data_IF_494429896552
#
_entry.id   IF_494429896552
#
_cell.length_a   1.000
_cell.length_b   1.000
_cell.length_c   1.000
_cell.angle_alpha   90.00
_cell.angle_beta   90.00
_cell.angle_gamma   90.00
#
_symmetry.space_group_name_H-M   'P 1'
#
loop_
_entity.id
_entity.type
_entity.pdbx_description
1 polymer ?
#
# COMPACT_ATOMS: atom_id res chain seq x y z
N UNK A 1 -4.99 -9.08 -19.98
CA UNK A 1 -4.81 -7.50 -19.41
C UNK A 1 -4.72 -7.28 -17.98
N UNK A 2 -3.89 -6.62 -17.26
CA UNK A 2 -3.36 -6.22 -15.89
C UNK A 2 -4.64 -5.79 -14.61
N UNK A 3 -4.93 -6.63 -13.86
CA UNK A 3 -6.25 -5.90 -13.05
C UNK A 3 -5.12 -5.98 -11.71
N UNK A 4 -5.95 -4.56 -10.88
CA UNK A 4 -5.14 -4.50 -9.35
C UNK A 4 -6.70 -4.63 -8.51
N UNK A 5 -6.42 -4.85 -7.29
CA UNK A 5 -7.56 -4.88 -6.29
C UNK A 5 -7.01 -4.88 -5.08
N UNK A 6 -7.33 -3.98 -4.46
CA UNK A 6 -7.27 -3.33 -3.03
C UNK A 6 -8.46 -4.18 -2.01
N UNK A 7 -7.83 -5.09 -0.81
CA UNK A 7 -8.65 -5.64 0.29
C UNK A 7 -7.83 -5.71 1.48
N UNK A 8 -9.13 -5.78 2.47
CA UNK A 8 -8.38 -5.86 3.75
C UNK A 8 -8.81 -7.21 4.31
N UNK A 9 -7.76 -8.56 5.04
CA UNK A 9 -8.05 -9.53 5.46
C UNK A 9 -7.94 -9.10 7.30
N UNK A 10 -8.63 -10.09 7.36
CA UNK A 10 -8.14 -10.61 9.22
C UNK A 10 -7.37 -11.44 9.02
N UNK A 11 -5.94 -11.10 10.31
CA UNK A 11 -4.97 -11.52 10.51
C UNK A 11 -4.60 -12.31 12.13
N UNK A 12 -4.04 -13.06 11.91
CA UNK A 12 -4.40 -14.06 13.30
C UNK A 12 -2.44 -13.51 13.74
N UNK A 13 -2.11 -13.16 15.58
CA UNK A 13 -1.41 -12.62 16.26
C UNK A 13 -0.18 -12.26 15.49
N UNK A 14 0.01 -13.79 15.26
CA UNK A 14 1.19 -14.37 14.89
C UNK A 14 1.84 -13.53 13.44
N UNK A 15 1.04 -13.80 12.88
CA UNK A 15 0.89 -13.32 11.19
C UNK A 15 1.35 -11.74 11.54
N UNK A 16 0.53 -11.03 12.31
CA UNK A 16 0.66 -10.14 12.48
C UNK A 16 2.10 -9.18 12.73
N UNK A 17 2.48 -10.12 13.68
CA UNK A 17 4.55 -9.97 14.29
C UNK A 17 5.27 -10.40 13.04
N UNK A 18 4.72 -11.48 12.31
CA UNK A 18 5.45 -11.80 10.73
C UNK A 18 5.37 -10.48 10.04
N UNK A 19 4.51 -10.15 9.55
CA UNK A 19 3.66 -9.23 8.50
C UNK A 19 4.73 -7.81 8.76
N UNK A 20 4.50 -7.56 10.03
CA UNK A 20 5.03 -5.85 11.10
C UNK A 20 6.36 -6.03 11.01
N UNK A 21 7.32 -7.46 11.62
CA UNK A 21 8.58 -7.40 11.00
C UNK A 21 9.21 -7.57 9.61
N UNK A 22 8.39 -8.29 9.06
CA UNK A 22 9.05 -7.80 7.20
C UNK A 22 9.05 -6.36 7.05
N UNK A 23 7.79 -5.38 7.29
CA UNK A 23 7.41 -4.44 7.04
C UNK A 23 8.61 -3.31 7.54
N UNK A 24 9.26 -3.49 8.97
CA UNK A 24 10.17 -3.20 9.62
C UNK A 24 11.27 -3.27 9.04
N UNK A 25 11.52 -4.52 8.66
CA UNK A 25 13.03 -4.89 7.95
C UNK A 25 12.97 -4.50 6.35
N UNK A 26 11.70 -4.13 6.02
CA UNK A 26 12.13 -3.75 4.60
C UNK A 26 12.06 -1.87 4.58
N UNK A 27 11.56 -1.07 5.94
CA UNK A 27 12.01 0.11 5.62
C UNK A 27 13.63 0.01 6.31
N UNK A 28 14.09 -0.26 7.29
CA UNK A 28 15.40 -1.11 7.14
C UNK A 28 16.41 -1.00 5.97
N UNK A 29 15.97 -1.88 5.45
CA UNK A 29 16.82 -2.11 4.09
C UNK A 29 16.79 -0.70 3.00
N UNK A 30 14.90 -0.32 2.73
CA UNK A 30 15.08 1.09 2.69
C UNK A 30 15.95 2.35 2.70
N UNK A 31 16.02 2.52 3.87
CA UNK A 31 16.88 3.45 4.78
C UNK A 31 18.43 3.06 4.45
N UNK A 32 18.73 2.05 4.57
CA UNK A 32 20.46 1.65 4.32
C UNK A 32 20.90 1.98 2.90
N UNK A 33 19.80 1.40 2.45
CA UNK A 33 20.37 1.62 0.58
C UNK A 33 19.75 3.25 0.37
N UNK A 34 19.12 4.19 1.28
CA UNK A 34 18.71 5.69 0.97
C UNK A 34 20.25 6.21 1.19
N UNK A 35 20.63 6.21 2.50
CA UNK A 35 21.87 6.54 3.03
C UNK A 35 23.03 6.22 2.19
N UNK A 36 23.37 4.64 1.39
CA UNK A 36 24.33 4.97 0.61
C UNK A 36 24.19 5.49 -0.80
N UNK A 37 22.64 5.66 -1.28
CA UNK A 37 23.32 6.81 -2.38
C UNK A 37 23.13 7.90 -1.73
N UNK A 38 22.52 8.52 -0.97
CA UNK A 38 22.99 9.93 -0.72
C UNK A 38 24.28 10.36 -0.37
N UNK A 39 25.08 8.91 0.41
CA UNK A 39 26.53 9.54 0.37
C UNK A 39 27.49 8.87 -0.29
N UNK A 40 26.97 8.10 -1.14
CA UNK A 40 27.62 7.81 -1.91
C UNK A 40 29.68 7.37 -2.48
N UNK A 41 29.85 8.94 -3.00
CA UNK A 41 31.27 9.33 -2.88
C UNK A 41 31.86 9.34 -1.89
N UNK A 42 31.44 9.53 -0.97
CA UNK A 42 32.05 9.85 0.87
C UNK A 42 32.40 8.30 1.48
N UNK A 43 31.22 7.33 0.82
CA UNK A 43 31.63 6.21 1.07
C UNK A 43 32.76 5.08 -0.13
N UNK A 44 33.19 5.85 -0.74
CA UNK A 44 34.19 5.49 -1.76
C UNK A 44 34.15 4.82 -3.05
N UNK A 45 32.42 4.96 -3.02
CA UNK A 45 32.01 4.04 -4.56
C UNK A 45 32.46 4.82 -5.87
N UNK A 46 33.06 4.20 -6.96
CA UNK A 46 33.35 4.87 -7.94
C UNK A 46 31.83 5.13 -8.62
N UNK A 47 30.59 4.49 -8.92
CA UNK A 47 29.55 4.71 -9.56
C UNK A 47 28.94 4.38 -8.32
N UNK A 48 27.40 5.68 -8.76
CA UNK A 48 26.03 5.65 -8.28
C UNK A 48 25.50 4.47 -7.60
N UNK A 49 25.30 3.86 -6.97
CA UNK A 49 24.95 2.62 -7.07
C UNK A 49 23.11 2.59 -6.68
N UNK A 50 23.27 1.48 -8.37
CA UNK A 50 21.57 1.47 -8.80
C UNK A 50 21.05 0.19 -7.21
N UNK A 51 20.17 -0.06 -8.18
CA UNK A 51 19.46 -1.50 -7.64
C UNK A 51 19.97 -2.94 -8.07
N UNK A 52 20.96 -2.83 -9.05
CA UNK A 52 21.44 -4.32 -9.43
C UNK A 52 22.00 -4.64 -8.68
N UNK A 53 23.39 -2.99 -8.01
CA UNK A 53 24.18 -3.02 -7.16
C UNK A 53 23.77 -3.80 -5.64
N UNK A 54 23.09 -2.91 -5.48
CA UNK A 54 22.36 -2.80 -4.11
C UNK A 54 21.45 -3.97 -3.82
N UNK A 55 21.18 -4.70 -4.68
CA UNK A 55 20.61 -6.55 -4.14
C UNK A 55 22.04 -7.15 -4.06
N UNK A 56 22.88 -6.71 -5.07
CA UNK A 56 24.52 -7.82 -4.58
C UNK A 56 25.04 -7.43 -3.02
N UNK A 57 25.58 -6.04 -3.10
CA UNK A 57 25.69 -5.65 -2.09
C UNK A 57 25.57 -6.27 -0.67
N UNK A 58 24.20 -5.95 -0.64
CA UNK A 58 23.34 -5.99 0.54
C UNK A 58 22.45 -7.49 0.89
N UNK A 59 23.04 -8.39 -0.02
CA UNK A 59 22.76 -10.15 0.19
C UNK A 59 23.19 -10.69 1.92
N UNK A 60 24.42 -10.05 2.26
CA UNK A 60 24.73 -10.67 3.80
C UNK A 60 24.07 -9.83 4.88
N UNK A 61 23.23 -8.89 4.64
CA UNK A 61 22.67 -7.78 5.51
C UNK A 61 21.09 -8.28 6.13
N UNK A 62 21.71 -7.84 7.61
CA UNK A 62 20.69 -8.68 8.54
C UNK A 62 19.13 -8.41 8.02
N UNK A 63 18.51 -7.14 7.80
CA UNK A 63 17.42 -6.76 6.85
C UNK A 63 17.42 -7.20 6.12
N UNK A 64 17.96 -7.13 4.84
CA UNK A 64 17.84 -7.96 3.72
C UNK A 64 17.54 -9.51 4.12
N UNK A 65 18.25 -10.33 4.54
CA UNK A 65 17.80 -11.65 5.05
C UNK A 65 16.59 -11.92 6.01
N UNK A 66 16.24 -10.94 6.29
CA UNK A 66 14.91 -10.86 7.45
C UNK A 66 13.62 -11.16 6.15
N UNK A 67 13.69 -10.98 5.09
CA UNK A 67 13.04 -10.73 3.89
C UNK A 67 13.11 -11.76 2.63
N UNK A 68 11.67 -12.40 2.06
CA UNK A 68 12.51 -13.47 0.88
C UNK A 68 13.02 -12.65 -0.04
N UNK A 69 14.08 -13.00 -0.50
CA UNK A 69 15.20 -12.47 -1.79
C UNK A 69 14.25 -11.38 -2.47
N UNK A 70 13.17 -11.76 -2.89
CA UNK A 70 12.23 -10.84 -3.97
C UNK A 70 11.90 -9.68 -3.53
N UNK A 71 11.54 -10.41 -2.20
CA UNK A 71 10.40 -9.08 -1.62
C UNK A 71 12.04 -7.77 -1.09
N UNK A 72 12.59 -8.31 -0.81
CA UNK A 72 14.30 -7.26 -0.43
C UNK A 72 14.57 -7.04 -1.71
N UNK A 73 14.46 -7.68 -2.87
CA UNK A 73 15.24 -6.73 -4.20
C UNK A 73 14.06 -5.81 -4.56
N UNK A 74 13.05 -6.24 -4.31
CA UNK A 74 11.54 -5.58 -5.02
C UNK A 74 11.72 -3.96 -3.86
N UNK A 75 12.29 -3.82 -2.74
CA UNK A 75 12.39 -2.75 -1.90
C UNK A 75 13.29 -1.93 -2.61
N UNK A 76 14.52 -2.56 -3.02
CA UNK A 76 15.90 -1.71 -3.59
C UNK A 76 15.75 -1.22 -4.93
N UNK A 77 14.65 -1.96 -5.62
CA UNK A 77 13.78 -1.64 -6.71
C UNK A 77 12.85 -0.06 -6.97
N UNK A 78 12.08 -0.11 -5.89
CA UNK A 78 11.28 0.63 -5.84
C UNK A 78 12.08 1.60 -4.94
N UNK A 79 13.01 1.79 -4.07
CA UNK A 79 13.75 2.98 -4.18
C UNK A 79 14.73 3.74 -5.58
N UNK A 80 14.83 2.86 -5.69
CA UNK A 80 15.74 3.23 -7.50
C UNK A 80 14.82 3.72 -8.21
N UNK A 81 13.54 3.31 -8.50
CA UNK A 81 12.48 4.14 -9.37
C UNK A 81 12.24 5.69 -8.40
N UNK A 82 12.04 5.39 -7.12
CA UNK A 82 12.05 6.85 -6.68
C UNK A 82 13.27 7.74 -6.86
N UNK A 83 14.65 7.71 -6.86
CA UNK A 83 15.59 7.82 -7.36
C UNK A 83 15.31 8.70 -8.81
N UNK A 84 14.92 7.98 -9.35
CA UNK A 84 14.98 7.82 -10.97
C UNK A 84 13.66 9.32 -11.17
N UNK A 85 12.67 8.98 -10.75
CA UNK A 85 11.61 9.97 -10.25
C UNK A 85 11.82 11.29 -9.83
N UNK A 86 12.85 11.37 -8.89
CA UNK A 86 13.08 12.57 -8.26
C UNK A 86 14.22 13.57 -9.80
N UNK A 87 15.15 12.56 -9.90
CA UNK A 87 16.07 12.88 -11.14
C UNK A 87 15.32 13.39 -12.52
N UNK A 88 14.32 12.76 -12.70
CA UNK A 88 13.56 13.51 -13.72
C UNK A 88 12.76 14.75 -13.24
N UNK A 89 12.42 14.83 -12.12
CA UNK A 89 11.94 15.99 -12.04
C UNK A 89 12.24 16.99 -11.74
N UNK A 90 13.71 17.14 -11.20
CA UNK A 90 14.51 17.94 -11.53
C UNK A 90 15.52 18.56 -12.56
N UNK A 91 15.23 17.49 -13.44
CA UNK A 91 15.92 17.87 -15.24
C UNK A 91 14.78 18.67 -15.69
N UNK A 92 13.39 18.43 -15.86
CA UNK A 92 11.99 18.89 -16.32
C UNK A 92 11.86 20.08 -15.66
N UNK A 93 11.96 20.60 -14.81
CA UNK A 93 11.67 21.50 -14.01
C UNK A 93 10.12 21.66 -13.52
N UNK A 94 9.41 20.20 -13.50
CA UNK A 94 8.11 20.78 -13.05
C UNK A 94 7.71 20.76 -11.61
N UNK A 95 8.80 20.66 -10.94
CA UNK A 95 8.72 21.81 -9.71
C UNK A 95 9.68 21.81 -9.05
N UNK A 96 9.87 23.38 -8.96
CA UNK A 96 10.62 24.27 -8.25
C UNK A 96 12.09 23.42 -7.75
N UNK A 97 11.62 22.98 -6.73
CA UNK A 97 12.30 22.78 -6.08
C UNK A 97 12.14 20.83 -5.59
N UNK A 98 12.37 19.84 -6.36
CA UNK A 98 12.32 18.64 -6.12
C UNK A 98 12.98 17.88 -4.77
N UNK A 99 12.47 17.11 -3.47
CA UNK A 99 13.40 16.75 -2.72
C UNK A 99 13.79 15.36 -3.44
N UNK A 100 14.85 14.79 -2.39
CA UNK A 100 15.19 13.50 -2.53
C UNK A 100 14.33 12.31 -2.34
N UNK A 101 14.24 11.23 -2.32
CA UNK A 101 13.64 10.34 -1.51
C UNK A 101 14.36 10.45 -0.36
N UNK A 102 13.03 10.12 1.08
CA UNK A 102 13.43 10.65 2.41
C UNK A 102 13.59 8.91 3.24
N UNK A 103 14.10 8.92 3.92
CA UNK A 103 14.53 7.92 5.26
C UNK A 103 12.88 7.70 5.41
N UNK A 104 12.66 6.55 5.51
CA UNK A 104 11.50 5.67 6.34
C UNK A 104 11.33 5.87 7.72
N UNK A 105 10.63 6.62 8.43
CA UNK A 105 10.37 6.48 10.02
C UNK A 105 9.44 5.74 10.88
N UNK A 106 8.64 4.84 9.74
CA UNK A 106 7.43 4.39 9.81
C UNK A 106 8.07 2.64 8.82
N UNK A 107 7.03 1.90 9.01
CA UNK A 107 7.39 0.51 8.60
C UNK A 107 6.70 0.74 7.34
N UNK A 108 7.06 0.40 6.45
CA UNK A 108 6.84 0.06 4.80
C UNK A 108 6.14 -0.91 4.35
N UNK A 109 4.67 -1.14 3.58
CA UNK A 109 4.59 -2.02 2.78
C UNK A 109 5.61 -3.12 1.75
N UNK A 110 5.74 -4.43 2.02
CA UNK A 110 6.44 -5.62 1.78
C UNK A 110 5.42 -5.83 0.39
N UNK A 111 6.28 -6.10 -0.75
CA UNK A 111 6.01 -6.65 -1.84
C UNK A 111 6.15 -7.97 -2.07
N UNK A 112 5.35 -8.76 -2.46
CA UNK A 112 5.51 -10.28 -3.14
C UNK A 112 6.11 -10.21 -4.53
N UNK A 113 6.64 -10.81 -5.37
CA UNK A 113 6.27 -11.32 -6.57
C UNK A 113 5.77 -12.59 -6.88
N UNK A 114 5.39 -12.77 -8.21
CA UNK A 114 4.89 -14.62 -8.33
C UNK A 114 5.50 -15.31 -8.00
N UNK A 115 7.15 -15.51 -8.40
CA UNK A 115 7.82 -16.43 -7.48
C UNK A 115 7.45 -17.13 -5.70
N UNK A 116 7.22 -15.90 -5.17
CA UNK A 116 7.01 -15.69 -3.84
C UNK A 116 5.81 -16.28 -3.17
N UNK A 117 4.41 -16.42 -4.45
CA UNK A 117 3.11 -16.59 -4.10
C UNK A 117 3.02 -18.38 -4.46
N UNK A 118 1.92 -18.75 -4.17
CA UNK A 118 1.64 -20.29 -4.22
C UNK A 118 -0.05 -19.58 -4.06
N UNK A 119 -0.80 -19.94 -5.33
CA UNK A 119 -2.37 -20.06 -5.64
C UNK A 119 -2.83 -20.98 -5.93
N UNK A 120 -3.34 -21.98 -5.64
CA UNK A 120 -4.71 -22.82 -6.09
C UNK A 120 -5.45 -22.16 -7.41
N UNK A 121 -5.94 -22.18 -8.55
CA UNK A 121 -7.14 -21.79 -9.09
C UNK A 121 -8.15 -22.25 -8.29
N UNK A 122 -9.02 -21.29 -8.21
CA UNK A 122 -10.45 -21.25 -7.34
C UNK A 122 -10.27 -21.52 -5.77
N UNK A 123 -9.23 -21.30 -5.24
CA UNK A 123 -8.99 -21.62 -3.97
C UNK A 123 -8.70 -19.77 -3.08
N UNK A 124 -9.58 -19.58 -1.96
CA UNK A 124 -9.34 -18.58 -0.98
C UNK A 124 -8.34 -17.91 -0.54
N UNK A 125 -7.32 -18.83 -0.77
CA UNK A 125 -5.72 -19.02 0.13
C UNK A 125 -4.61 -18.90 -0.91
N UNK A 126 -3.76 -17.86 -0.23
CA UNK A 126 -2.80 -18.06 -0.74
C UNK A 126 -1.43 -17.99 0.20
N UNK A 127 -0.64 -18.86 -0.41
CA UNK A 127 0.79 -19.23 0.52
C UNK A 127 1.70 -18.57 0.30
N UNK A 128 2.75 -18.01 0.47
CA UNK A 128 3.83 -16.52 0.64
C UNK A 128 5.20 -18.02 1.52
N UNK A 129 5.89 -17.42 0.85
CA UNK A 129 7.00 -18.16 1.39
C UNK A 129 7.92 -17.10 2.29
N UNK A 130 8.51 -17.69 3.67
CA UNK A 130 9.41 -17.06 4.55
C UNK A 130 10.75 -17.00 4.28
N UNK A 131 11.42 -15.38 4.53
CA UNK A 131 12.41 -16.05 4.96
C UNK A 131 13.42 -17.25 5.69
N UNK A 132 14.28 -17.67 5.31
CA UNK A 132 14.85 -18.52 6.72
C UNK A 132 15.34 -17.82 7.90
N UNK A 133 16.40 -16.93 8.04
CA UNK A 133 16.82 -16.15 9.34
C UNK A 133 15.39 -14.85 10.09
N UNK A 134 14.37 -14.96 8.93
CA UNK A 134 12.80 -14.81 9.79
C UNK A 134 12.11 -15.63 10.68
N UNK A 135 11.93 -16.94 9.74
CA UNK A 135 11.56 -18.09 10.24
C UNK A 135 12.26 -18.44 11.91
N UNK A 136 13.71 -18.16 11.87
CA UNK A 136 14.57 -18.41 13.16
C UNK A 136 14.43 -17.53 14.09
N UNK A 137 14.35 -16.02 13.61
CA UNK A 137 14.34 -14.76 14.49
C UNK A 137 12.68 -15.15 15.23
N UNK A 138 11.37 -15.35 14.84
CA UNK A 138 10.34 -15.49 15.02
C UNK A 138 10.17 -16.36 15.85
N UNK A 139 10.91 -17.75 15.71
CA UNK A 139 10.84 -18.78 16.72
C UNK A 139 11.90 -18.50 18.13
N UNK A 140 12.71 -18.11 17.87
CA UNK A 140 13.66 -17.53 19.16
C UNK A 140 12.73 -16.27 19.88
N UNK A 141 12.35 -15.55 19.12
CA UNK A 141 11.62 -14.41 19.91
C UNK A 141 10.29 -13.94 20.02
N UNK A 142 9.45 -15.20 19.37
CA UNK A 142 7.89 -15.38 19.97
C UNK A 142 7.31 -16.99 19.72
N UNK A 143 8.47 -17.82 19.71
CA UNK A 143 7.91 -18.85 20.02
C UNK A 143 6.92 -19.63 18.56
N UNK A 144 6.82 -18.73 17.42
CA UNK A 144 6.26 -18.77 16.46
C UNK A 144 6.85 -19.79 14.85
N UNK A 145 6.22 -21.13 15.24
CA UNK A 145 7.07 -21.87 14.36
C UNK A 145 6.43 -22.10 13.00
N UNK A 146 5.99 -20.67 12.05
CA UNK A 146 5.29 -20.38 10.85
C UNK A 146 6.58 -21.23 10.01
N UNK A 147 6.24 -21.60 8.91
CA UNK A 147 6.97 -22.50 7.64
C UNK A 147 6.72 -21.51 6.78
N UNK A 148 5.23 -20.72 6.65
CA UNK A 148 4.71 -20.16 5.23
C UNK A 148 3.55 -19.52 5.87
N UNK A 149 3.20 -17.97 4.95
CA UNK A 149 2.25 -16.99 5.91
C UNK A 149 1.16 -17.64 4.61
N UNK A 150 -0.41 -17.84 5.22
CA UNK A 150 -1.18 -18.16 4.46
C UNK A 150 -2.13 -17.11 4.94
N UNK A 151 -2.69 -16.68 3.83
CA UNK A 151 -3.45 -15.09 3.52
C UNK A 151 -4.84 -16.00 3.13
N UNK A 152 -6.27 -15.54 3.42
CA UNK A 152 -7.22 -16.09 3.48
C UNK A 152 -8.26 -14.44 2.58
N UNK A 153 -8.83 -15.27 1.28
CA UNK A 153 -9.72 -14.18 1.04
C UNK A 153 -11.06 -14.62 0.13
N UNK A 154 -11.89 -14.55 0.00
CA UNK A 154 -12.90 -15.04 -0.84
C UNK A 154 -12.84 -14.24 -2.41
N UNK A 155 -12.01 -13.57 -2.28
CA UNK A 155 -11.44 -12.82 -3.80
C UNK A 155 -10.82 -13.42 -4.42
N UNK A 156 -9.70 -13.94 -4.00
CA UNK A 156 -8.79 -14.83 -4.64
C UNK A 156 -9.05 -15.92 -5.48
N UNK A 157 -10.32 -16.49 -5.49
CA UNK A 157 -11.03 -17.41 -5.89
C UNK A 157 -11.18 -16.96 -7.40
N UNK A 158 -11.34 -15.83 -7.82
CA UNK A 158 -11.60 -15.32 -8.41
C UNK A 158 -10.43 -14.54 -9.76
N UNK A 159 -9.21 -15.15 -8.97
CA UNK A 159 -7.96 -14.63 -9.46
C UNK A 159 -6.98 -15.40 -9.71
N UNK A 160 -6.77 -16.08 -11.09
CA UNK A 160 -6.04 -17.26 -11.74
C UNK A 160 -4.79 -16.93 -11.84
N UNK A 161 -3.95 -15.44 -12.34
CA UNK A 161 -2.48 -15.68 -12.47
C UNK A 161 -1.92 -13.83 -11.17
N UNK A 162 -2.01 -14.42 -10.11
CA UNK A 162 -1.32 -13.37 -9.26
C UNK A 162 0.09 -12.90 -9.61
N UNK A 163 0.65 -11.88 -10.01
CA UNK A 163 1.42 -11.28 -10.46
C UNK A 163 2.50 -10.83 -9.19
N UNK A 164 1.86 -10.09 -8.66
CA UNK A 164 2.05 -9.34 -7.49
C UNK A 164 1.46 -8.96 -6.57
N UNK A 165 1.46 -9.03 -4.89
CA UNK A 165 1.33 -9.09 -4.07
C UNK A 165 1.43 -8.21 -2.76
N UNK A 166 1.04 -6.40 -2.56
CA UNK A 166 1.63 -5.81 -1.84
C UNK A 166 0.86 -5.88 -0.44
N UNK A 167 1.55 -6.33 0.52
CA UNK A 167 1.20 -6.12 1.95
C UNK A 167 1.33 -4.66 2.92
N UNK A 168 0.41 -3.84 3.36
CA UNK A 168 0.69 -3.28 4.12
C UNK A 168 1.02 -3.82 5.73
N UNK A 169 1.48 -2.67 6.31
CA UNK A 169 1.71 -2.63 7.87
C UNK A 169 0.30 -3.42 8.85
N UNK A 170 0.45 -4.16 9.79
CA UNK A 170 -0.86 -5.14 10.37
C UNK A 170 -1.33 -3.66 11.32
N UNK A 171 -2.21 -3.45 11.37
CA UNK A 171 -3.30 -2.56 12.44
C UNK A 171 -4.25 -3.32 13.03
N UNK A 172 -4.61 -3.36 14.46
CA UNK A 172 -5.61 -3.61 14.96
C UNK A 172 -6.38 -4.90 14.52
N UNK A 173 -5.51 -5.94 13.72
CA UNK A 173 -5.83 -7.21 13.95
C UNK A 173 -6.20 -7.48 12.43
N UNK A 174 -5.81 -6.34 11.59
CA UNK A 174 -6.27 -6.57 9.89
C UNK A 174 -4.63 -6.27 9.18
N UNK A 175 -4.79 -6.98 7.89
CA UNK A 175 -4.38 -5.94 7.07
C UNK A 175 -4.51 -5.78 5.96
N UNK A 176 -4.05 -4.32 5.19
CA UNK A 176 -4.64 -3.92 3.86
C UNK A 176 -3.84 -4.62 3.06
N UNK A 177 -4.27 -5.31 2.03
CA UNK A 177 -3.46 -6.30 0.63
C UNK A 177 -3.92 -5.27 -0.81
N UNK A 178 -2.80 -5.45 -1.80
CA UNK A 178 -3.10 -4.98 -3.12
C UNK A 178 -2.26 -5.84 -3.78
N UNK A 179 -3.76 -6.66 -4.64
CA UNK A 179 -3.55 -7.66 -5.35
C UNK A 179 -3.54 -6.99 -7.01
N UNK A 180 -1.73 -7.59 -7.75
CA UNK A 180 -2.29 -7.41 -9.17
C UNK A 180 -2.17 -8.62 -9.77
N UNK A 181 -3.32 -8.91 -10.43
CA UNK A 181 -3.52 -10.28 -11.35
C UNK A 181 -3.27 -9.90 -12.70
N UNK A 182 -3.49 -10.83 -13.50
CA UNK A 182 -3.59 -11.15 -14.99
C UNK A 182 -5.55 -12.00 -14.91
N UNK A 183 -5.70 -11.19 -15.88
CA UNK A 183 -7.17 -11.72 -16.55
C UNK A 183 -7.00 -11.63 -18.23
N UNK A 184 -7.88 -12.54 -18.96
CA UNK A 184 -7.92 -12.20 -20.03
C UNK A 184 -8.72 -11.16 -20.66
N UNK A 185 -8.26 -10.68 -21.69
CA UNK A 185 -8.66 -9.67 -22.22
C UNK A 185 -10.51 -9.69 -22.61
N UNK A 186 -11.58 -9.14 -22.21
CA UNK A 186 -12.94 -9.18 -22.71
C UNK A 186 -12.97 -9.17 -24.01
N UNK A 187 -13.35 -9.82 -24.75
CA UNK A 187 -14.30 -9.52 -25.90
C UNK A 187 -14.54 -7.93 -26.52
N UNK A 188 -14.33 -6.83 -27.23
CA UNK A 188 -14.53 -5.77 -27.29
C UNK A 188 -15.98 -6.40 -27.90
N UNK A 189 -16.72 -5.45 -27.42
CA UNK A 189 -18.61 -5.45 -27.59
C UNK A 189 -18.62 -4.47 -28.93
N UNK A 190 -19.12 -4.97 -30.01
CA UNK A 190 -19.44 -4.52 -31.38
C UNK A 190 -19.79 -2.81 -30.76
N UNK A 191 -19.38 -1.72 -31.94
CA UNK A 191 -19.74 -0.45 -31.63
C UNK A 191 -21.63 -0.52 -32.44
N UNK A 192 -22.59 -0.40 -31.28
CA UNK A 192 -23.73 -0.11 -31.91
C UNK A 192 -24.23 1.33 -31.62
N UNK A 193 -23.15 2.23 -31.58
CA UNK A 193 -23.38 3.85 -31.99
C UNK A 193 -24.11 4.44 -30.41
N UNK A 194 -24.09 3.50 -29.24
CA UNK A 194 -24.74 4.00 -28.06
C UNK A 194 -23.84 4.13 -27.29
N UNK A 195 -23.76 5.54 -26.74
CA UNK A 195 -23.02 5.86 -25.46
C UNK A 195 -23.35 6.45 -24.11
N UNK A 196 -22.58 6.62 -23.41
CA UNK A 196 -22.72 7.21 -21.95
C UNK A 196 -22.23 8.03 -21.71
N UNK A 197 -22.44 9.35 -21.72
CA UNK A 197 -21.48 10.87 -21.08
C UNK A 197 -21.95 10.85 -19.62
N UNK A 198 -20.59 10.84 -19.26
CA UNK A 198 -20.18 11.44 -17.63
C UNK A 198 -19.64 12.77 -17.61
N UNK A 199 -20.25 13.69 -16.55
CA UNK A 199 -19.74 14.71 -16.33
C UNK A 199 -19.74 14.47 -14.65
N UNK A 200 -18.28 14.52 -14.21
CA UNK A 200 -17.98 14.94 -12.97
C UNK A 200 -17.72 16.01 -12.10
N UNK A 201 -18.52 15.92 -11.15
CA UNK A 201 -18.88 17.23 -10.36
C UNK A 201 -18.77 16.88 -8.80
N UNK A 202 -18.48 18.27 -8.75
CA UNK A 202 -18.70 18.07 -6.62
C UNK A 202 -19.79 18.02 -5.65
N UNK A 203 -20.80 19.09 -6.35
CA UNK A 203 -22.40 18.87 -5.92
C UNK A 203 -22.94 17.45 -6.41
N UNK A 204 -23.12 16.81 -7.51
CA UNK A 204 -23.27 15.50 -8.14
C UNK A 204 -21.86 14.93 -8.48
N UNK A 205 -21.81 13.68 -7.86
CA UNK A 205 -20.62 12.56 -7.94
C UNK A 205 -20.28 12.56 -9.73
N UNK A 206 -21.32 12.28 -10.15
CA UNK A 206 -21.79 12.44 -11.52
C UNK A 206 -23.23 12.95 -12.30
N UNK A 207 -23.01 13.82 -13.13
CA UNK A 207 -24.12 13.23 -14.03
C UNK A 207 -23.95 12.95 -15.32
N UNK A 208 -24.64 11.97 -15.41
CA UNK A 208 -24.99 10.77 -16.96
C UNK A 208 -26.19 10.85 -18.05
N UNK A 209 -25.28 11.05 -18.80
CA UNK A 209 -26.50 11.12 -20.22
C UNK A 209 -26.14 10.06 -21.12
N UNK A 210 -27.52 9.52 -21.17
CA UNK A 210 -27.48 7.88 -21.82
C UNK A 210 -28.17 8.20 -23.22
N UNK A 211 -27.45 8.07 -24.41
CA UNK A 211 -27.61 8.18 -25.88
C UNK A 211 -28.84 7.23 -25.88
N UNK A 212 -29.20 6.05 -25.61
CA UNK A 212 -30.05 5.19 -26.35
C UNK A 212 -31.15 5.53 -25.89
N UNK A 213 -31.92 5.92 -24.86
CA UNK A 213 -33.30 6.31 -23.86
C UNK A 213 -33.15 7.82 -24.09
N UNK A 214 -31.73 8.73 -24.49
CA UNK A 214 -32.40 9.74 -24.09
C UNK A 214 -32.18 10.87 -22.94
N UNK A 215 -32.18 9.49 -21.68
CA UNK A 215 -32.10 10.18 -20.49
C UNK A 215 -30.90 10.83 -19.54
N UNK A 216 -31.50 11.81 -18.76
CA UNK A 216 -30.07 12.41 -17.86
C UNK A 216 -30.77 11.97 -16.59
N UNK A 217 -29.75 11.52 -15.78
CA UNK A 217 -30.02 10.89 -14.43
C UNK A 217 -28.39 11.32 -13.73
N UNK A 218 -28.66 11.33 -12.51
CA UNK A 218 -27.50 11.74 -11.18
C UNK A 218 -26.91 10.93 -10.24
N UNK A 219 -25.92 10.16 -10.31
CA UNK A 219 -25.35 9.85 -9.01
C UNK A 219 -24.47 10.62 -8.11
N UNK A 220 -24.68 9.96 -6.96
CA UNK A 220 -24.15 10.50 -6.00
C UNK A 220 -24.43 11.82 -5.24
N UNK A 221 -25.63 12.19 -5.26
CA UNK A 221 -25.85 13.39 -4.38
C UNK A 221 -25.52 13.45 -2.84
N UNK A 222 -25.73 12.27 -2.68
CA UNK A 222 -25.67 12.27 -1.41
C UNK A 222 -23.68 12.18 -0.86
N UNK A 223 -23.17 11.94 -1.68
CA UNK A 223 -21.65 12.05 -1.36
C UNK A 223 -20.99 13.17 -0.73
N UNK A 224 -21.09 14.18 -0.98
CA UNK A 224 -20.91 15.47 -0.40
C UNK A 224 -21.15 15.76 0.89
N UNK A 225 -22.71 15.26 1.30
CA UNK A 225 -23.44 15.58 2.94
C UNK A 225 -22.50 14.45 3.35
N UNK A 226 -21.77 13.59 3.52
CA UNK A 226 -21.64 12.36 3.91
C UNK A 226 -20.26 13.35 4.12
N UNK A 227 -19.12 13.56 3.12
CA UNK A 227 -17.83 14.26 3.46
C UNK A 227 -18.48 15.73 4.43
N UNK A 228 -18.73 15.97 4.11
CA UNK A 228 -19.25 17.49 5.27
C UNK A 228 -19.91 17.28 6.65
N UNK A 229 -20.75 15.76 6.59
CA UNK A 229 -20.69 15.33 8.14
C UNK A 229 -18.98 15.03 8.74
N UNK A 230 -18.78 13.88 8.26
CA UNK A 230 -17.38 13.41 8.85
C UNK A 230 -16.38 14.52 8.86
N UNK A 231 -16.16 15.47 8.29
CA UNK A 231 -15.36 16.86 7.76
C UNK A 231 -15.38 17.53 9.49
N UNK A 232 -16.85 17.87 9.95
CA UNK A 232 -17.50 18.63 11.12
C UNK A 232 -17.39 18.07 12.30
N UNK A 233 -17.67 16.25 12.22
CA UNK A 233 -17.32 15.68 13.38
C UNK A 233 -16.31 15.73 13.98
N UNK A 234 -14.73 15.27 12.72
CA UNK A 234 -13.52 14.98 13.03
C UNK A 234 -13.39 16.45 13.59
N UNK A 235 -13.26 17.67 12.68
CA UNK A 235 -12.70 18.95 12.94
C UNK A 235 -13.24 18.96 14.57
N UNK A 236 -14.55 18.95 15.17
CA UNK A 236 -15.26 19.28 16.58
C UNK A 236 -14.32 17.94 17.26
N UNK A 237 -14.21 16.84 17.26
CA UNK A 237 -13.27 15.61 18.39
C UNK A 237 -12.00 16.60 18.30
N UNK A 238 -11.25 16.87 16.81
CA UNK A 238 -9.65 17.62 17.01
C UNK A 238 -9.61 18.82 17.72
N UNK A 239 -10.71 19.68 17.69
CA UNK A 239 -10.67 20.78 18.01
C UNK A 239 -10.21 20.85 20.02
N UNK A 240 -11.17 19.76 20.21
CA UNK A 240 -11.54 19.42 22.18
C UNK A 240 -9.93 18.86 22.51
N UNK A 241 -9.55 17.45 21.43
CA UNK A 241 -8.24 16.70 21.68
C UNK A 241 -7.28 17.68 21.92
N UNK A 242 -6.72 18.81 21.12
CA UNK A 242 -6.02 19.37 20.49
C UNK A 242 -5.53 20.28 21.87
N UNK A 243 -6.62 21.04 21.91
CA UNK A 243 -6.75 22.06 23.15
C UNK A 243 -6.63 21.27 24.67
N UNK A 244 -7.11 20.30 25.36
CA UNK A 244 -6.47 19.66 25.94
C UNK A 244 -4.74 19.13 26.20
N UNK A 245 -4.43 18.44 24.75
CA UNK A 245 -2.87 18.62 24.86
C UNK A 245 -2.39 19.79 24.72
N UNK A 246 -2.78 20.75 24.84
CA UNK A 246 -1.67 22.26 24.57
C UNK A 246 -1.98 22.51 25.79
N UNK A 247 -3.23 22.67 26.90
CA UNK A 247 -3.10 22.60 28.17
C UNK A 247 -2.50 21.63 28.86
N UNK A 248 -1.97 20.57 28.86
CA UNK A 248 -0.90 19.44 29.06
C UNK A 248 0.45 20.19 28.64
N UNK A 249 0.69 20.82 27.53
CA UNK A 249 2.60 21.28 27.37
C UNK A 249 2.44 20.40 26.07
N UNK A 250 1.54 19.68 25.69
CA UNK A 250 2.23 19.38 24.44
C UNK A 250 2.09 20.21 23.39
N UNK A 251 3.45 20.35 22.81
CA UNK A 251 3.08 21.09 21.24
C UNK A 251 2.62 20.57 20.04
N UNK A 252 3.25 18.76 19.81
CA UNK A 252 2.59 18.85 18.34
C UNK A 252 1.96 17.16 18.96
N UNK A 253 0.50 17.19 19.42
CA UNK A 253 -0.14 16.30 19.85
C UNK A 253 -0.32 15.05 18.93
N UNK A 254 0.29 13.92 19.24
CA UNK A 254 -0.35 13.11 18.24
C UNK A 254 -2.04 12.64 18.26
N UNK A 255 -2.85 11.99 16.80
CA UNK A 255 -3.97 11.94 16.74
C UNK A 255 -4.56 10.94 18.24
N UNK A 256 -5.64 11.10 19.12
CA UNK A 256 -5.85 9.89 19.64
C UNK A 256 -6.86 9.00 18.83
N UNK A 257 -6.90 7.65 19.12
CA UNK A 257 -7.72 6.21 19.06
C UNK A 257 -9.33 6.64 18.60
N UNK A 258 -9.54 7.68 18.91
CA UNK A 258 -10.77 8.39 18.71
C UNK A 258 -11.28 8.93 17.45
N UNK A 259 -10.48 9.78 17.10
CA UNK A 259 -10.00 10.62 15.94
C UNK A 259 -9.81 9.48 14.93
N UNK A 260 -9.14 8.42 14.89
CA UNK A 260 -8.53 7.42 14.52
C UNK A 260 -9.70 7.08 13.74
N UNK A 261 -10.64 6.34 15.04
CA UNK A 261 -11.92 5.75 14.37
C UNK A 261 -12.73 6.27 13.53
N UNK A 262 -12.69 7.35 13.97
CA UNK A 262 -13.75 8.58 12.99
C UNK A 262 -13.32 8.86 11.33
N UNK A 263 -11.93 8.76 11.22
CA UNK A 263 -11.25 8.73 10.00
C UNK A 263 -11.92 7.27 9.26
N UNK A 264 -11.04 6.10 9.97
CA UNK A 264 -11.69 4.73 9.68
C UNK A 264 -13.17 4.38 9.13
N UNK A 265 -13.96 5.50 10.00
CA UNK A 265 -16.15 5.07 9.84
C UNK A 265 -15.78 6.17 8.94
N UNK A 266 -15.23 7.49 8.13
CA UNK A 266 -15.51 8.34 7.20
C UNK A 266 -15.24 7.22 6.12
N UNK A 267 -13.92 6.38 5.98
CA UNK A 267 -13.38 5.77 5.49
C UNK A 267 -14.06 4.81 4.65
N UNK A 268 -14.76 3.83 5.95
CA UNK A 268 -15.98 2.85 5.65
C UNK A 268 -17.45 3.36 4.83
N UNK A 269 -17.46 4.67 5.20
CA UNK A 269 -19.03 5.40 4.33
C UNK A 269 -18.84 5.57 3.26
N UNK A 270 -17.64 6.07 2.91
CA UNK A 270 -17.34 6.49 1.70
C UNK A 270 -17.64 5.21 0.62
N UNK A 271 -16.74 4.47 1.43
CA UNK A 271 -16.16 3.33 0.44
C UNK A 271 -18.10 2.53 -0.22
N UNK A 272 -18.49 2.04 1.29
CA UNK A 272 -19.82 1.44 0.99
C UNK A 272 -20.72 2.58 0.01
N UNK A 273 -20.40 3.76 0.37
CA UNK A 273 -21.22 4.15 -0.76
C UNK A 273 -20.82 4.40 -2.22
N UNK A 274 -19.63 4.16 -2.49
CA UNK A 274 -19.12 4.22 -3.70
C UNK A 274 -19.42 2.91 -4.41
N UNK A 275 -19.28 2.18 -3.58
CA UNK A 275 -19.44 0.45 -4.13
C UNK A 275 -21.22 0.02 -3.97
N UNK A 276 -22.09 0.59 -4.05
CA UNK A 276 -23.80 0.92 -3.99
C UNK A 276 -23.92 1.11 -5.40
#
# INVERSE_FOLDING_TARGET
MLLSYRTSIKIRPEYSNIIGHMCYAASKLWNICNYERHHYKELGLEKYPDWYYQKKAHKGNLWYRQLPSQTAQETCKQLDKAWKSFYVLKKTGGIKEPNPPRFKQDNIPVTYMQMGIRHEKGSDQLRLSLAKDLKSYMEETYGIHEKFLYLENKIFRNMDYIKQLRIYPPENGTCDLIVIYEVEEPEQLSQNGHYLSIDLGLHNLMTCYDSENGRTFILGRQYLSLERYFHKEIARVQSVWYAQQSERGIKYPKSSKHIQRLYRKKQNAVKDYLHK
#
